data_IF_568220106887
#
_entry.id   IF_568220106887
#
_cell.length_a   1.000
_cell.length_b   1.000
_cell.length_c   1.000
_cell.angle_alpha   90.00
_cell.angle_beta   90.00
_cell.angle_gamma   90.00
#
_symmetry.space_group_name_H-M   'P 1'
#
loop_
_entity.id
_entity.type
_entity.pdbx_description
1 polymer ?
#
# COMPACT_ATOMS: atom_id res chain seq x y z
N UNK A 1 -16.31 -5.03 4.31
CA UNK A 1 -15.02 -4.02 4.39
C UNK A 1 -15.14 -3.22 3.15
N UNK A 2 -14.83 -1.68 3.32
CA UNK A 2 -14.95 -0.69 3.22
C UNK A 2 -14.40 -0.90 1.61
N UNK A 3 -14.75 -0.54 0.55
CA UNK A 3 -13.61 -0.24 -0.61
C UNK A 3 -12.79 0.55 -0.34
N UNK A 4 -11.27 0.52 -1.41
CA UNK A 4 -10.39 1.58 -0.78
C UNK A 4 -10.97 2.63 -1.63
N UNK A 5 -10.47 4.14 -1.17
CA UNK A 5 -10.87 5.75 -1.82
C UNK A 5 -9.35 5.72 -2.30
N UNK A 6 -9.09 5.49 -3.80
CA UNK A 6 -8.08 5.67 -4.32
C UNK A 6 -8.60 6.15 -5.94
N UNK A 7 -7.24 6.71 -6.46
CA UNK A 7 -7.62 6.84 -8.42
C UNK A 7 -6.85 6.17 -8.65
N UNK A 8 -7.23 5.21 -9.96
CA UNK A 8 -6.42 4.48 -10.64
C UNK A 8 -5.65 5.51 -11.57
N UNK A 9 -6.20 6.71 -12.24
CA UNK A 9 -4.98 7.06 -12.93
C UNK A 9 -4.12 8.13 -11.91
N UNK A 10 -4.25 8.08 -11.07
CA UNK A 10 -2.85 8.73 -10.25
C UNK A 10 -1.79 7.46 -9.85
N UNK A 11 -2.48 6.02 -9.81
CA UNK A 11 -1.58 5.10 -9.59
C UNK A 11 -0.93 4.74 -11.09
N UNK A 12 -1.80 4.66 -11.87
CA UNK A 12 -0.81 4.85 -13.32
C UNK A 12 0.00 5.74 -13.47
N UNK A 13 -0.43 6.90 -13.08
CA UNK A 13 0.79 8.23 -13.38
C UNK A 13 2.07 8.01 -11.99
N UNK A 14 1.91 7.19 -10.74
CA UNK A 14 2.58 6.81 -9.84
C UNK A 14 3.34 6.14 -10.46
N UNK A 15 3.16 4.79 -10.78
CA UNK A 15 3.81 3.86 -10.94
C UNK A 15 4.83 3.65 -12.46
N UNK A 16 3.83 4.20 -13.51
CA UNK A 16 4.48 4.42 -14.96
C UNK A 16 4.06 3.10 -15.52
N UNK A 17 3.81 2.39 -14.88
CA UNK A 17 3.39 1.11 -15.37
C UNK A 17 2.00 0.42 -15.29
N UNK A 18 1.43 -0.52 -16.54
CA UNK A 18 0.34 -0.78 -16.36
C UNK A 18 0.16 -1.95 -15.25
N UNK A 19 -0.94 -1.94 -14.33
CA UNK A 19 -0.96 -3.50 -13.33
C UNK A 19 -1.37 -4.59 -13.96
N UNK A 20 -0.43 -5.56 -13.67
CA UNK A 20 -1.13 -6.48 -13.65
C UNK A 20 -2.90 -6.86 -13.26
N UNK A 21 -4.01 -7.26 -13.87
CA UNK A 21 -4.79 -7.55 -12.88
C UNK A 21 -4.96 -8.73 -12.88
N UNK A 22 -5.74 -9.49 -12.03
CA UNK A 22 -6.08 -10.60 -11.32
C UNK A 22 -7.18 -10.85 -11.15
N UNK A 23 -7.72 -12.21 -10.38
CA UNK A 23 -8.91 -12.69 -9.82
C UNK A 23 -10.31 -11.76 -10.41
N UNK A 24 -10.43 -11.45 -11.89
CA UNK A 24 -11.43 -10.77 -12.45
C UNK A 24 -11.68 -9.06 -11.89
N UNK A 25 -10.46 -8.25 -11.77
CA UNK A 25 -10.34 -7.15 -11.78
C UNK A 25 -10.41 -7.11 -9.83
N UNK A 26 -10.67 -8.49 -9.33
CA UNK A 26 -10.23 -8.23 -7.53
C UNK A 26 -9.41 -7.61 -7.30
N UNK A 27 -7.99 -7.57 -7.87
CA UNK A 27 -6.56 -7.38 -7.87
C UNK A 27 -5.68 -6.60 -8.96
N UNK A 28 -5.03 -5.92 -8.44
CA UNK A 28 -4.30 -4.89 -9.32
C UNK A 28 -2.73 -4.86 -8.65
N UNK A 29 -1.61 -5.86 -9.68
CA UNK A 29 -0.25 -6.01 -8.79
C UNK A 29 0.64 -4.86 -9.94
N UNK A 30 1.63 -4.02 -9.20
CA UNK A 30 2.17 -3.32 -9.84
C UNK A 30 3.57 -3.66 -9.92
N UNK A 31 4.72 -3.54 -10.53
CA UNK A 31 6.19 -4.16 -10.39
C UNK A 31 6.71 -2.85 -10.56
N UNK A 32 7.70 -2.40 -9.54
CA UNK A 32 8.97 -1.44 -9.98
C UNK A 32 10.35 -2.19 -9.88
N UNK A 33 11.48 -1.48 -10.53
CA UNK A 33 12.56 -1.64 -10.37
C UNK A 33 13.36 -0.45 -10.28
N UNK A 34 14.45 -0.41 -8.98
CA UNK A 34 15.22 0.71 -8.99
C UNK A 34 16.17 -0.38 -8.12
N UNK A 35 17.67 0.52 -9.42
CA UNK A 35 18.66 0.25 -7.87
C UNK A 35 18.90 -1.16 -7.80
N UNK A 36 18.73 -2.39 -7.77
CA UNK A 36 18.49 -3.70 -7.92
C UNK A 36 17.62 -3.79 -6.54
N UNK A 37 16.58 -3.05 -6.75
CA UNK A 37 15.45 -3.70 -5.60
C UNK A 37 14.64 -3.62 -6.52
N UNK A 38 13.93 -4.62 -5.82
CA UNK A 38 11.91 -4.61 -7.09
C UNK A 38 11.19 -4.75 -6.37
N UNK A 39 9.94 -3.34 -6.32
CA UNK A 39 9.10 -3.41 -5.27
C UNK A 39 7.52 -4.51 -6.09
N UNK A 40 7.12 -4.87 -5.39
CA UNK A 40 5.73 -5.96 -6.04
C UNK A 40 4.64 -5.25 -4.59
N UNK A 41 3.87 -4.51 -4.99
CA UNK A 41 2.66 -3.51 -4.60
C UNK A 41 1.65 -4.11 -5.02
N UNK A 42 0.52 -4.47 -4.36
CA UNK A 42 -1.01 -5.33 -4.72
C UNK A 42 -1.91 -4.27 -4.16
N UNK A 43 -2.72 -3.82 -4.61
CA UNK A 43 -4.28 -3.14 -4.29
C UNK A 43 -5.19 -4.44 -4.41
N UNK A 44 -5.81 -4.53 -3.40
CA UNK A 44 -7.24 -5.68 -3.40
C UNK A 44 -8.25 -4.05 -2.70
N UNK A 45 -8.87 -3.54 -3.92
CA UNK A 45 -9.49 -2.45 -4.00
C UNK A 45 -11.31 -2.89 -2.91
N UNK A 46 -11.51 -4.19 -3.17
CA UNK A 46 -12.85 -4.25 -2.17
C UNK A 46 -12.73 -4.73 -0.83
N UNK A 47 -11.33 -4.55 -0.61
CA UNK A 47 -11.08 -5.55 0.96
C UNK A 47 -10.65 -3.87 1.66
N UNK A 48 -9.75 -3.13 0.45
CA UNK A 48 -9.09 -1.54 1.40
C UNK A 48 -7.86 -2.14 1.98
N UNK A 49 -7.26 -2.94 1.09
CA UNK A 49 -6.36 -3.78 1.43
C UNK A 49 -5.13 -3.48 0.45
N UNK A 50 -3.39 -3.15 0.99
CA UNK A 50 -2.44 -2.98 0.12
C UNK A 50 -1.67 -4.30 0.59
N UNK A 51 -0.80 -4.82 -0.08
CA UNK A 51 0.46 -5.42 0.26
C UNK A 51 1.62 -4.89 -0.61
N UNK A 52 2.77 -4.99 0.37
CA UNK A 52 3.85 -4.35 -0.05
C UNK A 52 5.38 -5.83 0.25
N UNK A 53 5.79 -6.21 -1.09
CA UNK A 53 6.86 -6.89 -1.00
C UNK A 53 7.77 -6.29 -1.88
N UNK A 54 8.82 -6.09 -0.69
CA UNK A 54 10.76 -5.21 -1.63
C UNK A 54 11.12 -6.80 -1.67
N UNK A 55 11.95 -7.00 -3.02
CA UNK A 55 12.80 -8.02 -3.22
C UNK A 55 14.25 -7.83 -3.96
N UNK A 56 15.44 -8.08 -3.77
CA UNK A 56 16.58 -8.09 -4.00
C UNK A 56 16.92 -8.69 -5.38
N UNK A 57 17.25 -7.83 -6.47
CA UNK A 57 17.88 -8.16 -7.64
C UNK A 57 16.33 -9.35 -8.34
N UNK A 58 16.72 -10.46 -8.79
CA UNK A 58 15.98 -11.63 -8.63
C UNK A 58 15.90 -12.66 -8.26
N UNK A 59 15.75 -12.24 -6.66
CA UNK A 59 15.46 -13.06 -5.67
C UNK A 59 13.93 -13.43 -5.67
N UNK A 60 14.07 -14.76 -5.29
CA UNK A 60 12.41 -15.44 -5.09
C UNK A 60 11.94 -14.95 -3.65
N UNK A 61 12.83 -14.68 -2.77
CA UNK A 61 12.59 -14.45 -1.50
C UNK A 61 12.67 -12.76 -1.37
N UNK A 62 11.30 -12.47 -0.62
CA UNK A 62 11.35 -11.32 -0.23
C UNK A 62 12.06 -10.83 1.17
N UNK A 63 12.94 -9.65 0.72
CA UNK A 63 13.58 -8.97 2.26
C UNK A 63 12.10 -8.47 2.85
N UNK A 64 11.56 -7.93 2.92
CA UNK A 64 9.87 -7.89 3.55
C UNK A 64 8.78 -8.21 2.57
N UNK A 65 8.12 -8.30 3.41
CA UNK A 65 6.63 -8.47 2.91
C UNK A 65 5.43 -7.92 4.29
N UNK A 66 4.55 -7.01 3.86
CA UNK A 66 3.61 -6.48 4.92
C UNK A 66 2.43 -6.25 3.80
N UNK A 67 1.30 -6.25 4.93
CA UNK A 67 0.11 -5.53 4.50
C UNK A 67 -0.60 -4.66 4.91
N UNK A 68 -1.77 -3.86 4.91
CA UNK A 68 -2.16 -2.98 5.32
C UNK A 68 -3.57 -2.68 5.43
N UNK A 69 -4.47 -2.66 6.39
CA UNK A 69 -6.13 -2.02 6.05
C UNK A 69 -5.87 -0.71 6.00
N UNK A 70 -6.60 -0.48 4.89
CA UNK A 70 -6.70 1.24 4.60
C UNK A 70 -7.87 1.73 4.97
N UNK A 71 -8.01 2.31 6.31
CA UNK A 71 -8.96 2.83 6.83
C UNK A 71 -9.36 4.38 5.95
N UNK A 72 -8.30 5.39 5.88
CA UNK A 72 -8.82 6.35 4.83
C UNK A 72 -8.66 6.44 3.88
N UNK A 73 -7.58 7.19 2.93
CA UNK A 73 -8.04 7.24 1.88
C UNK A 73 -6.14 7.32 1.30
N UNK A 74 -6.16 7.12 -0.48
CA UNK A 74 -4.87 7.05 -0.98
C UNK A 74 -4.54 8.42 -1.57
N UNK A 75 -3.90 8.71 -1.53
CA UNK A 75 -3.88 10.19 -1.94
C UNK A 75 -2.19 10.42 -2.80
N UNK A 76 -2.23 10.84 -4.15
CA UNK A 76 -1.05 10.97 -4.69
C UNK A 76 -0.11 12.28 -4.47
N UNK A 77 0.68 12.43 -4.04
CA UNK A 77 1.46 13.32 -3.43
C UNK A 77 3.01 13.68 -4.36
N UNK A 78 2.79 14.41 -5.11
CA UNK A 78 3.45 15.51 -5.99
C UNK A 78 4.06 17.06 -5.54
N UNK A 79 4.61 17.58 -4.22
CA UNK A 79 4.95 18.72 -4.12
C UNK A 79 6.49 18.87 -3.78
N UNK A 80 6.97 19.90 -3.10
CA UNK A 80 8.51 20.07 -2.71
C UNK A 80 8.62 19.01 -1.62
N UNK A 81 7.92 18.59 -1.25
CA UNK A 81 8.48 16.94 -0.13
C UNK A 81 8.85 15.90 -1.11
N UNK A 82 8.30 15.77 -2.59
CA UNK A 82 8.68 14.89 -3.32
C UNK A 82 7.32 13.93 -3.74
N UNK A 83 7.82 12.80 -4.60
CA UNK A 83 6.47 12.21 -5.17
C UNK A 83 6.55 10.79 -4.57
N UNK A 84 4.72 10.80 -3.67
CA UNK A 84 4.99 9.07 -3.52
C UNK A 84 3.23 8.92 -3.10
N UNK A 85 2.87 8.33 -3.13
CA UNK A 85 1.36 7.55 -2.86
C UNK A 85 1.58 7.78 -0.70
N UNK A 86 0.21 8.03 -0.82
CA UNK A 86 0.30 8.42 0.98
C UNK A 86 -1.21 7.80 1.33
N UNK A 87 -0.84 6.50 1.86
CA UNK A 87 -2.31 6.01 2.62
C UNK A 87 -2.31 6.15 3.93
N UNK A 88 -3.67 7.06 4.23
CA UNK A 88 -4.06 7.30 5.34
C UNK A 88 -4.48 6.29 6.30
N UNK A 89 -4.37 6.60 7.92
CA UNK A 89 -5.05 5.40 8.81
C UNK A 89 -5.01 4.10 8.34
N UNK A 90 -4.07 3.39 8.15
CA UNK A 90 -3.45 2.21 8.20
C UNK A 90 -3.29 1.68 9.05
N UNK A 91 -4.01 0.07 9.77
CA UNK A 91 -3.68 -1.17 10.50
C UNK A 91 -2.73 -2.01 9.70
N UNK A 92 -1.57 -1.90 10.00
CA UNK A 92 -0.61 -2.90 9.41
C UNK A 92 -0.33 -4.03 10.01
N UNK A 93 -0.46 -5.48 8.95
CA UNK A 93 -0.27 -6.52 9.15
C UNK A 93 0.48 -7.63 8.51
N UNK A 94 0.75 -8.96 9.22
CA UNK A 94 1.35 -9.74 7.88
C UNK A 94 0.90 -10.37 7.10
N UNK A 95 -0.37 -10.35 7.05
CA UNK A 95 -0.96 -10.48 5.82
C UNK A 95 -2.15 -10.02 5.45
N UNK A 96 -3.21 -10.18 4.45
CA UNK A 96 -4.59 -9.55 3.93
C UNK A 96 -5.57 -10.80 4.27
N UNK A 97 -5.22 -11.61 5.35
CA UNK A 97 -6.12 -12.54 6.02
C UNK A 97 -5.99 -12.37 7.32
N UNK A 98 -4.85 -11.74 8.03
CA UNK A 98 -4.77 -11.50 9.59
C UNK A 98 -5.88 -11.07 10.36
N UNK A 99 -7.35 -10.41 9.33
CA UNK A 99 -8.31 -10.20 9.92
C UNK A 99 -9.37 -11.34 10.87
N UNK A 100 -8.78 -12.49 9.97
CA UNK A 100 -9.60 -13.56 10.54
C UNK A 100 -9.42 -14.33 11.85
N UNK A 101 -8.09 -13.92 12.44
CA UNK A 101 -7.59 -14.41 13.55
C UNK A 101 -7.56 -13.08 14.88
N UNK A 102 -7.59 -11.76 13.73
CA UNK A 102 -7.72 -10.72 15.46
C UNK A 102 -9.02 -9.58 15.23
N UNK A 103 -9.80 -10.16 14.50
CA UNK A 103 -11.10 -9.50 14.86
C UNK A 103 -10.88 -8.28 13.32
N UNK A 104 -11.66 -7.15 13.15
CA UNK A 104 -12.48 -6.61 12.10
C UNK A 104 -11.09 -5.02 12.14
N UNK A 105 -10.07 -4.91 11.16
CA UNK A 105 -9.03 -4.00 11.63
C UNK A 105 -9.61 -2.66 11.35
N UNK A 106 -11.26 -2.62 10.49
CA UNK A 106 -12.07 -1.12 10.30
C UNK A 106 -12.56 -0.90 11.69
N UNK A 107 -12.48 -2.06 12.98
CA UNK A 107 -13.17 -0.97 13.81
C UNK A 107 -12.43 -0.43 15.14
N UNK A 108 -12.82 0.85 15.10
CA UNK A 108 -11.79 1.74 15.76
C UNK A 108 -11.78 1.31 17.24
N UNK A 109 -13.06 1.31 17.56
CA UNK A 109 -12.57 0.78 19.62
C UNK A 109 -11.61 -0.57 19.39
N UNK A 110 -11.57 -1.58 18.44
CA UNK A 110 -10.36 -2.58 18.65
C UNK A 110 -9.24 -1.92 18.17
N UNK A 111 -8.93 -1.07 16.92
CA UNK A 111 -7.95 -1.09 16.45
C UNK A 111 -7.74 0.77 16.49
N UNK A 112 -7.70 1.09 17.94
CA UNK A 112 -7.50 2.32 17.88
C UNK A 112 -6.38 3.32 17.79
N UNK A 113 -5.44 2.74 17.50
CA UNK A 113 -3.91 3.34 16.41
C UNK A 113 -3.88 2.87 15.39
N UNK A 114 -3.28 3.75 14.32
CA UNK A 114 -3.03 3.89 12.79
C UNK A 114 -1.77 4.51 13.08
N UNK A 115 -1.87 4.30 11.50
CA UNK A 115 -0.12 4.91 10.86
C UNK A 115 -0.63 5.51 9.52
N UNK A 116 0.12 6.56 9.38
CA UNK A 116 0.26 6.56 7.51
C UNK A 116 0.99 5.89 7.06
N UNK A 117 1.14 5.71 5.89
CA UNK A 117 2.32 4.87 5.13
C UNK A 117 2.62 5.66 3.57
N UNK A 118 3.46 6.28 3.42
CA UNK A 118 3.83 6.56 1.92
C UNK A 118 5.09 5.44 1.73
N UNK A 119 4.56 5.69 -0.09
CA UNK A 119 5.60 4.98 -0.46
C UNK A 119 5.84 5.57 -2.11
N UNK A 120 7.01 5.97 -1.81
CA UNK A 120 8.15 6.56 -3.18
C UNK A 120 8.68 5.78 -4.33
N UNK A 121 8.85 5.56 -5.25
CA UNK A 121 9.62 4.94 -6.17
C UNK A 121 10.67 5.61 -6.89
N UNK A 122 10.99 6.99 -6.75
CA UNK A 122 11.51 7.79 -7.19
C UNK A 122 12.43 8.70 -6.43
N UNK A 123 13.77 8.80 -6.46
CA UNK A 123 14.65 8.20 -7.63
C UNK A 123 14.86 7.01 -6.99
N UNK A 124 14.75 6.24 -5.67
CA UNK A 124 15.08 5.25 -5.04
C UNK A 124 13.69 4.89 -4.33
N UNK A 125 13.27 3.11 -4.17
CA UNK A 125 12.17 2.77 -3.42
C UNK A 125 12.99 3.49 -2.16
N UNK A 126 11.30 4.06 -1.33
CA UNK A 126 11.38 4.45 -0.04
C UNK A 126 9.77 3.90 0.35
N UNK A 127 9.70 3.26 1.90
CA UNK A 127 8.75 2.90 2.59
C UNK A 127 8.68 3.70 3.34
N UNK A 128 7.68 4.51 4.42
CA UNK A 128 8.05 5.27 5.57
C UNK A 128 6.99 5.16 6.14
N UNK A 129 6.62 4.55 7.52
CA UNK A 129 5.47 4.39 8.26
C UNK A 129 5.60 5.27 9.59
N UNK A 130 4.62 6.50 9.20
CA UNK A 130 4.67 7.91 10.28
C UNK A 130 3.64 8.15 10.80
N UNK A 131 3.29 8.05 11.75
CA UNK A 131 2.21 8.12 12.69
C UNK A 131 0.93 8.84 12.23
N UNK A 132 -0.60 8.45 12.32
CA UNK A 132 -0.95 9.24 11.70
C UNK A 132 -1.98 10.11 12.91
N UNK A 133 -1.76 11.44 12.73
CA UNK A 133 -2.30 12.43 12.60
C UNK A 133 -3.70 12.75 11.87
N UNK A 134 -4.77 12.53 12.35
CA UNK A 134 -6.15 12.61 12.01
C UNK A 134 -6.17 14.24 11.30
N UNK A 135 -6.26 14.53 10.39
CA UNK A 135 -6.65 16.01 9.87
C UNK A 135 -8.12 16.57 10.00
N UNK A 136 -8.09 17.20 11.19
CA UNK A 136 -9.64 18.11 11.53
C UNK A 136 -10.04 19.01 10.68
#
# INVERSE_FOLDING_TARGET
MPELRWNDTEFLDFFAVEPTVEEFFLSYNYEVKREGLRLLFTVWQFESVIQVSVYRGLSEGALFTFAAYVRGECRFVNDARGRYLEFEDCIVAPSRFWYMKEGDPFNHEQFPASLSIRIGIDPDINIAIVDYLSRT
#
